data_IF_098836131203
#
_entry.id   IF_098836131203
#
_cell.length_a   1.000
_cell.length_b   1.000
_cell.length_c   1.000
_cell.angle_alpha   90.00
_cell.angle_beta   90.00
_cell.angle_gamma   90.00
#
_symmetry.space_group_name_H-M   'P 1'
#
loop_
_entity.id
_entity.type
_entity.pdbx_description
1 polymer ?
#
# COMPACT_ATOMS: atom_id res chain seq x y z
N UNK A 1 -7.62 65.53 53.83
CA UNK A 1 -8.40 65.47 52.31
C UNK A 1 -7.16 64.13 51.65
N UNK A 2 -7.74 63.62 51.08
CA UNK A 2 -6.53 62.11 50.60
C UNK A 2 -6.72 62.50 48.97
N UNK A 3 -5.59 62.21 48.62
CA UNK A 3 -4.90 62.24 47.23
C UNK A 3 -5.64 60.94 46.89
N UNK A 4 -6.06 60.63 45.98
CA UNK A 4 -6.01 59.37 45.11
C UNK A 4 -5.07 59.28 44.28
N UNK A 5 -4.39 58.86 44.17
CA UNK A 5 -3.47 58.71 43.04
C UNK A 5 -4.11 57.54 42.06
N UNK A 6 -3.79 58.47 40.58
CA UNK A 6 -4.58 58.08 39.29
C UNK A 6 -3.71 56.87 38.63
N UNK A 7 -3.82 55.66 39.08
CA UNK A 7 -3.74 54.62 38.41
C UNK A 7 -3.62 54.73 36.84
N UNK A 8 -2.48 54.84 36.39
CA UNK A 8 -2.69 54.83 34.80
C UNK A 8 -2.81 52.97 34.37
N UNK A 9 -4.26 53.07 34.06
CA UNK A 9 -4.36 51.88 33.65
C UNK A 9 -3.97 51.30 32.13
N UNK A 10 -2.41 50.20 31.90
CA UNK A 10 -2.26 50.75 30.59
C UNK A 10 -3.22 49.30 30.11
N UNK A 11 -3.87 49.66 29.16
CA UNK A 11 -4.52 48.43 28.53
C UNK A 11 -3.61 47.76 27.70
N UNK A 12 -3.78 46.23 27.77
CA UNK A 12 -2.79 45.56 26.69
C UNK A 12 -3.51 45.65 25.61
N UNK A 13 -2.87 46.18 24.29
CA UNK A 13 -3.82 46.28 22.83
C UNK A 13 -3.41 44.49 23.20
N UNK A 14 -4.24 43.96 22.82
CA UNK A 14 -4.45 42.43 21.64
C UNK A 14 -4.27 42.70 20.65
N UNK A 15 -2.95 42.63 19.93
CA UNK A 15 -2.34 42.67 18.64
C UNK A 15 -3.07 40.98 18.42
N UNK A 16 -4.00 41.09 17.21
CA UNK A 16 -3.97 40.35 16.20
C UNK A 16 -3.13 39.22 16.05
N UNK A 17 -2.81 37.74 16.36
CA UNK A 17 -1.32 37.02 15.97
C UNK A 17 -1.39 36.50 14.78
N UNK A 18 -1.24 37.23 13.70
CA UNK A 18 -1.43 37.12 12.43
C UNK A 18 -1.33 35.49 11.76
N UNK A 19 -1.51 34.57 11.53
CA UNK A 19 -1.43 33.26 11.37
C UNK A 19 0.37 33.02 10.38
N UNK A 20 0.75 31.89 11.44
CA UNK A 20 2.03 31.97 11.06
C UNK A 20 2.28 31.38 9.15
N UNK A 21 3.31 31.75 8.22
CA UNK A 21 3.35 31.23 7.13
C UNK A 21 3.20 30.37 6.83
N UNK A 22 3.46 29.19 7.63
CA UNK A 22 2.95 27.76 7.61
C UNK A 22 1.57 27.29 7.74
N UNK A 23 0.49 28.33 8.31
CA UNK A 23 -0.76 27.94 7.86
C UNK A 23 -1.25 28.27 6.72
N UNK A 24 -0.77 29.93 5.88
CA UNK A 24 -1.08 30.21 4.82
C UNK A 24 -0.22 29.01 3.74
N UNK A 25 0.61 28.59 3.52
CA UNK A 25 1.22 27.71 3.21
C UNK A 25 0.34 26.62 2.95
N UNK A 26 -0.01 25.45 3.87
CA UNK A 26 -1.05 24.49 4.14
C UNK A 26 -2.49 25.33 3.33
N UNK A 27 -3.28 26.27 3.84
CA UNK A 27 -4.11 26.53 3.14
C UNK A 27 -3.92 27.20 1.65
N UNK A 28 -3.13 27.57 0.92
CA UNK A 28 -2.36 27.92 -0.25
C UNK A 28 -2.43 26.22 -1.38
N UNK A 29 -1.84 25.25 -0.06
CA UNK A 29 -1.21 23.89 -1.01
C UNK A 29 -3.23 23.36 -0.93
N UNK A 30 -3.76 23.22 -0.02
CA UNK A 30 -4.98 22.55 0.22
C UNK A 30 -5.95 23.11 -0.81
N UNK A 31 -6.04 24.41 -0.99
CA UNK A 31 -6.74 25.49 -2.17
C UNK A 31 -6.38 24.91 -3.59
N UNK A 32 -5.27 24.91 -3.79
CA UNK A 32 -4.65 24.65 -5.23
C UNK A 32 -4.86 22.73 -5.55
N UNK A 33 -4.90 22.12 -4.88
CA UNK A 33 -5.48 20.71 -4.59
C UNK A 33 -6.20 20.55 -4.89
N UNK A 34 -7.54 21.17 -4.17
CA UNK A 34 -9.07 21.06 -4.62
C UNK A 34 -9.03 21.79 -5.93
N UNK A 35 -8.99 23.23 -6.58
CA UNK A 35 -8.94 23.48 -7.71
C UNK A 35 -8.38 22.49 -8.87
N UNK A 36 -7.42 21.75 -8.23
CA UNK A 36 -7.02 20.80 -9.56
C UNK A 36 -7.80 19.82 -9.51
N UNK A 37 -8.50 18.90 -8.63
CA UNK A 37 -9.38 17.92 -8.38
C UNK A 37 -10.64 18.25 -9.04
N UNK A 38 -11.34 19.26 -8.90
CA UNK A 38 -12.70 20.28 -9.40
C UNK A 38 -12.13 20.24 -11.14
N UNK A 39 -11.40 20.84 -11.12
CA UNK A 39 -10.86 20.66 -12.67
C UNK A 39 -10.54 19.42 -13.22
N UNK A 40 -10.26 18.12 -12.91
CA UNK A 40 -10.09 16.79 -13.35
C UNK A 40 -11.79 16.52 -13.31
N UNK A 41 -12.61 17.06 -12.14
CA UNK A 41 -13.85 16.19 -12.14
C UNK A 41 -14.84 17.05 -13.71
N UNK A 42 -14.14 18.26 -13.54
CA UNK A 42 -15.20 19.49 -14.38
C UNK A 42 -14.70 19.41 -15.87
N UNK A 43 -13.50 18.54 -15.98
CA UNK A 43 -13.63 18.43 -17.52
C UNK A 43 -13.83 17.32 -18.63
N UNK A 44 -15.41 18.03 -19.10
CA UNK A 44 -16.23 17.28 -19.93
C UNK A 44 -15.09 16.54 -21.00
N UNK A 45 -16.05 15.41 -21.31
CA UNK A 45 -15.31 14.24 -22.13
C UNK A 45 -15.78 15.09 -23.80
N UNK A 46 -14.56 16.02 -24.02
CA UNK A 46 -14.87 16.49 -25.14
C UNK A 46 -14.08 15.76 -26.64
N UNK A 47 -14.23 14.91 -27.47
CA UNK A 47 -13.78 15.04 -28.80
C UNK A 47 -12.41 15.29 -29.19
N UNK A 48 -11.85 14.39 -29.82
CA UNK A 48 -11.05 13.66 -31.01
C UNK A 48 -10.08 14.69 -31.92
N UNK A 49 -9.23 14.69 -32.53
CA UNK A 49 -9.12 14.41 -34.05
C UNK A 49 -8.07 13.05 -34.67
N UNK A 50 -8.05 12.92 -35.70
CA UNK A 50 -9.54 12.54 -37.04
C UNK A 50 -9.10 10.79 -37.66
N UNK A 51 -10.11 10.76 -38.00
CA UNK A 51 -10.06 9.48 -38.93
C UNK A 51 -9.23 9.46 -39.86
N UNK A 52 -8.88 8.41 -40.28
CA UNK A 52 -8.14 8.07 -41.30
C UNK A 52 -8.99 6.98 -42.09
N UNK A 53 -9.59 7.39 -42.95
CA UNK A 53 -10.54 6.89 -44.09
C UNK A 53 -9.97 5.42 -44.71
N UNK A 54 -10.13 4.03 -44.87
CA UNK A 54 -9.87 2.83 -45.58
C UNK A 54 -9.90 3.06 -47.17
N UNK A 55 -8.49 2.14 -47.86
CA UNK A 55 -9.56 1.00 -48.38
C UNK A 55 -9.28 -0.43 -48.49
N UNK A 56 -10.06 -1.76 -48.43
CA UNK A 56 -10.31 -2.76 -48.60
C UNK A 56 -10.55 -2.61 -50.25
N UNK A 57 -9.59 -3.20 -51.26
CA UNK A 57 -10.47 -4.67 -51.78
C UNK A 57 -8.95 -5.68 -51.46
N UNK A 58 -9.28 -7.45 -51.61
CA UNK A 58 -10.29 -7.77 -52.89
C UNK A 58 -9.86 -9.29 -52.25
N UNK A 59 -10.75 -10.19 -52.40
CA UNK A 59 -10.96 -11.95 -52.44
C UNK A 59 -10.95 -11.99 -53.84
N UNK A 60 -10.01 -13.42 -53.78
CA UNK A 60 -10.58 -14.33 -54.83
C UNK A 60 -10.63 -15.26 -54.37
N UNK A 61 -11.20 -16.66 -54.02
CA UNK A 61 -11.67 -17.97 -54.41
C UNK A 61 -11.72 -17.91 -56.40
N UNK A 62 -11.10 -19.51 -56.76
CA UNK A 62 -11.94 -20.71 -56.20
C UNK A 62 -10.77 -21.79 -56.06
N UNK A 63 -10.29 -23.20 -55.67
CA UNK A 63 -10.12 -24.23 -56.17
C UNK A 63 -10.47 -25.76 -55.16
N UNK A 64 -10.82 -26.89 -56.15
CA UNK A 64 -11.70 -28.03 -55.17
C UNK A 64 -10.64 -28.87 -54.90
N UNK A 65 -10.79 -29.47 -53.67
CA UNK A 65 -10.24 -30.80 -53.85
C UNK A 65 -10.14 -31.58 -52.49
N UNK A 66 -11.12 -32.56 -52.63
CA UNK A 66 -11.46 -33.60 -51.67
C UNK A 66 -11.69 -34.36 -50.16
N UNK A 67 -12.28 -34.64 -49.83
CA UNK A 67 -12.53 -35.48 -48.47
C UNK A 67 -12.10 -36.86 -48.61
N UNK A 68 -12.15 -37.62 -47.72
CA UNK A 68 -12.26 -38.00 -46.45
C UNK A 68 -12.07 -38.08 -45.18
N UNK A 69 -12.36 -38.17 -44.11
CA UNK A 69 -12.20 -38.61 -43.04
C UNK A 69 -12.35 -39.95 -42.90
N UNK A 70 -11.77 -40.21 -41.27
CA UNK A 70 -12.72 -40.78 -40.75
C UNK A 70 -12.12 -40.55 -39.02
N UNK A 71 -12.92 -40.42 -38.34
CA UNK A 71 -13.19 -39.77 -36.18
C UNK A 71 -12.75 -41.41 -36.01
N UNK A 72 -11.75 -40.88 -35.25
CA UNK A 72 -12.81 -41.43 -33.98
C UNK A 72 -12.46 -40.45 -32.49
N UNK A 73 -14.11 -41.05 -31.64
CA UNK A 73 -14.26 -40.24 -30.39
C UNK A 73 -13.87 -40.36 -29.44
N UNK A 74 -13.28 -38.88 -28.46
CA UNK A 74 -13.71 -38.37 -27.23
C UNK A 74 -13.12 -39.42 -26.22
N UNK A 75 -13.38 -39.31 -24.86
CA UNK A 75 -12.85 -37.83 -24.06
C UNK A 75 -12.53 -37.73 -23.34
N UNK A 76 -12.61 -36.26 -22.47
CA UNK A 76 -11.80 -36.48 -21.35
C UNK A 76 -10.60 -34.52 -20.64
N UNK A 77 -11.88 -33.80 -20.48
CA UNK A 77 -11.39 -32.43 -20.40
C UNK A 77 -10.56 -32.87 -18.67
N UNK A 78 -9.56 -31.75 -18.24
CA UNK A 78 -10.05 -30.31 -17.51
C UNK A 78 -9.46 -28.73 -17.70
N UNK A 79 -10.38 -28.19 -17.98
CA UNK A 79 -10.88 -26.83 -17.59
C UNK A 79 -9.18 -26.05 -18.00
N UNK A 80 -8.93 -25.67 -18.89
CA UNK A 80 -7.95 -24.42 -18.77
C UNK A 80 -8.56 -23.33 -18.15
N UNK A 81 -8.39 -22.71 -16.34
CA UNK A 81 -9.25 -21.77 -16.06
C UNK A 81 -8.10 -20.36 -16.72
N UNK A 82 -9.12 -19.90 -17.45
CA UNK A 82 -9.24 -18.47 -17.60
C UNK A 82 -8.48 -17.33 -16.53
N UNK A 83 -6.30 -17.64 -17.14
CA UNK A 83 -6.02 -16.99 -16.39
C UNK A 83 -6.02 -15.47 -16.49
N UNK A 84 -6.81 -15.04 -15.67
CA UNK A 84 -6.93 -13.61 -16.04
C UNK A 84 -5.77 -12.78 -15.55
N UNK A 85 -5.25 -11.90 -16.48
CA UNK A 85 -4.09 -11.12 -16.68
C UNK A 85 -4.48 -10.20 -15.31
N UNK A 86 -4.00 -10.84 -14.22
CA UNK A 86 -3.46 -9.58 -13.18
C UNK A 86 -1.99 -8.19 -13.87
N UNK A 87 -3.46 -7.66 -14.02
CA UNK A 87 -2.60 -6.22 -14.80
C UNK A 87 -1.52 -5.48 -13.00
N UNK A 88 -0.86 -6.47 -13.06
CA UNK A 88 -0.05 -5.98 -11.85
C UNK A 88 0.85 -5.30 -12.79
N UNK A 89 1.14 -3.78 -11.82
CA UNK A 89 1.94 -2.76 -12.87
C UNK A 89 3.39 -3.37 -12.85
N UNK A 90 4.16 -4.08 -13.99
CA UNK A 90 5.28 -4.69 -13.79
C UNK A 90 6.16 -3.55 -13.01
N UNK A 91 5.94 -2.27 -12.76
CA UNK A 91 7.02 -2.27 -12.03
C UNK A 91 7.11 -2.37 -10.36
N UNK A 92 5.68 -2.88 -9.55
CA UNK A 92 6.05 -2.92 -8.40
C UNK A 92 6.37 -4.53 -8.08
N UNK A 93 6.18 -5.50 -8.94
CA UNK A 93 7.09 -6.70 -9.00
C UNK A 93 8.87 -7.03 -8.80
N UNK A 94 9.13 -5.84 -9.40
CA UNK A 94 10.70 -5.92 -8.67
C UNK A 94 11.16 -5.90 -7.57
N UNK A 95 10.27 -5.43 -6.43
CA UNK A 95 10.61 -5.56 -4.59
C UNK A 95 10.17 -6.54 -4.32
N UNK A 96 9.27 -7.51 -5.23
CA UNK A 96 8.58 -9.01 -3.93
C UNK A 96 9.07 -10.08 -4.32
N UNK A 97 9.32 -10.60 -3.11
CA UNK A 97 10.15 -12.30 -2.58
C UNK A 97 9.50 -12.96 -3.16
N UNK A 98 9.57 -14.33 -3.64
CA UNK A 98 8.46 -14.90 -3.84
C UNK A 98 8.24 -15.59 -2.50
N UNK A 99 6.85 -16.01 -1.52
CA UNK A 99 6.96 -16.80 -0.51
C UNK A 99 7.47 -18.22 -0.67
N UNK A 100 8.92 -18.72 0.32
CA UNK A 100 9.39 -20.05 0.42
C UNK A 100 8.49 -21.07 0.51
N UNK A 101 8.68 -22.26 -0.53
CA UNK A 101 7.87 -23.32 -0.38
C UNK A 101 7.73 -23.69 0.99
N UNK A 102 6.34 -24.11 2.03
CA UNK A 102 6.06 -24.05 3.18
C UNK A 102 6.21 -23.48 3.92
N UNK A 103 6.19 -22.24 3.47
CA UNK A 103 5.90 -21.20 4.60
C UNK A 103 4.73 -20.13 3.91
N UNK A 104 4.24 -19.33 5.00
CA UNK A 104 2.57 -18.74 5.05
C UNK A 104 3.12 -17.23 4.77
N UNK A 105 2.73 -16.33 3.60
CA UNK A 105 3.10 -14.57 4.10
C UNK A 105 2.33 -13.95 4.52
N UNK A 106 2.44 -13.39 5.77
CA UNK A 106 1.85 -12.61 6.73
C UNK A 106 2.53 -11.18 7.04
N UNK A 107 1.00 -10.34 6.63
CA UNK A 107 1.30 -9.10 6.46
C UNK A 107 1.58 -8.72 8.36
N UNK A 108 2.30 -7.68 8.44
CA UNK A 108 2.37 -7.62 9.88
C UNK A 108 2.75 -5.92 10.06
N UNK A 109 1.93 -5.61 10.87
CA UNK A 109 2.13 -4.34 11.65
C UNK A 109 2.99 -3.91 12.55
N UNK A 110 3.84 -2.94 12.01
CA UNK A 110 4.91 -2.65 13.79
C UNK A 110 4.49 -1.92 14.27
N UNK A 111 4.47 -2.07 15.72
CA UNK A 111 4.54 -0.80 16.62
C UNK A 111 5.16 0.35 16.74
N UNK A 112 6.51 0.43 15.79
CA UNK A 112 7.65 1.45 15.63
C UNK A 112 7.49 1.75 13.79
N UNK A 113 7.23 2.23 13.53
CA UNK A 113 6.85 2.23 11.78
C UNK A 113 8.15 2.78 11.32
N UNK A 114 9.26 3.04 12.13
CA UNK A 114 10.55 3.77 11.51
C UNK A 114 11.37 2.80 11.82
N UNK A 115 11.06 1.19 12.27
CA UNK A 115 11.88 0.22 11.87
C UNK A 115 11.79 -0.26 10.47
N UNK A 116 11.07 0.19 9.85
CA UNK A 116 10.63 -0.07 8.14
C UNK A 116 11.73 0.35 7.69
N UNK A 117 12.29 1.36 7.74
CA UNK A 117 12.90 1.89 7.24
C UNK A 117 14.79 1.44 7.26
N UNK A 118 15.08 0.23 7.78
CA UNK A 118 16.27 -0.27 8.43
C UNK A 118 16.38 -1.76 7.41
N UNK A 119 14.78 -2.41 7.32
CA UNK A 119 14.84 -3.55 6.56
C UNK A 119 14.60 -3.64 5.35
N UNK A 120 15.36 -4.71 4.78
CA UNK A 120 15.19 -4.57 3.38
C UNK A 120 14.26 -6.12 2.99
N UNK A 121 13.86 -6.39 1.75
CA UNK A 121 13.16 -7.51 1.14
C UNK A 121 14.47 -8.09 0.66
N UNK A 122 13.93 -9.77 1.50
CA UNK A 122 15.16 -10.61 1.81
C UNK A 122 15.98 -10.96 2.93
N UNK A 123 16.10 -9.75 4.04
CA UNK A 123 16.46 -9.76 5.14
C UNK A 123 15.99 -10.81 5.90
N UNK A 124 16.52 -11.37 6.96
CA UNK A 124 16.06 -12.30 8.23
C UNK A 124 15.79 -11.31 9.72
N UNK A 125 14.83 -11.34 10.12
CA UNK A 125 14.26 -11.12 11.70
C UNK A 125 13.74 -11.69 12.26
N UNK A 126 13.75 -11.35 13.91
CA UNK A 126 13.07 -11.67 14.69
C UNK A 126 11.77 -11.15 14.88
N UNK A 127 10.98 -11.51 15.16
CA UNK A 127 9.62 -11.14 15.40
C UNK A 127 8.85 -11.50 16.76
N UNK A 128 8.81 -10.57 17.29
CA UNK A 128 8.32 -10.03 18.92
C UNK A 128 6.97 -9.47 19.13
N UNK A 129 6.39 -9.58 20.33
CA UNK A 129 5.12 -9.26 20.19
C UNK A 129 4.99 -8.31 22.18
N UNK A 130 4.45 -7.32 22.27
CA UNK A 130 4.68 -7.00 23.50
C UNK A 130 2.78 -6.95 23.56
N UNK A 131 2.79 -7.21 24.38
CA UNK A 131 1.31 -6.92 25.80
C UNK A 131 0.88 -5.55 25.62
N UNK A 132 -0.58 -5.40 25.45
CA UNK A 132 -0.77 -3.58 25.36
C UNK A 132 -1.12 -3.55 27.17
N UNK A 133 -1.59 -4.58 27.57
CA UNK A 133 -1.37 -3.86 29.36
C UNK A 133 -0.45 -3.84 30.28
N UNK A 134 0.93 -4.32 29.59
CA UNK A 134 1.34 -3.95 30.91
C UNK A 134 3.36 -3.55 30.36
N UNK A 135 3.24 -2.16 31.06
CA UNK A 135 4.20 -1.19 31.27
C UNK A 135 5.12 -2.04 32.14
N UNK A 136 6.46 -2.82 31.64
CA UNK A 136 7.32 -3.25 31.65
C UNK A 136 7.38 -4.88 31.36
N UNK A 137 6.33 -5.87 30.49
CA UNK A 137 5.91 -7.25 30.36
C UNK A 137 7.43 -7.31 29.19
N UNK A 138 8.45 -8.23 29.07
CA UNK A 138 9.26 -8.63 28.28
C UNK A 138 9.04 -8.92 26.66
N UNK A 139 8.96 -8.70 26.00
CA UNK A 139 8.78 -8.76 24.91
C UNK A 139 9.16 -10.47 24.08
N UNK A 140 7.82 -10.93 23.68
CA UNK A 140 8.02 -12.57 23.90
C UNK A 140 7.69 -12.83 22.18
N UNK A 141 8.87 -13.68 21.96
CA UNK A 141 9.54 -14.23 20.27
C UNK A 141 8.07 -14.80 19.89
N UNK A 142 7.80 -14.79 18.84
CA UNK A 142 6.92 -15.31 18.24
C UNK A 142 7.85 -16.41 17.19
N UNK A 143 8.27 -15.37 16.42
CA UNK A 143 9.22 -16.19 15.12
C UNK A 143 10.70 -15.51 15.47
N UNK A 144 11.34 -17.02 14.75
CA UNK A 144 12.96 -16.70 14.76
C UNK A 144 13.19 -16.70 13.46
N UNK A 145 14.28 -15.71 12.97
CA UNK A 145 14.45 -16.08 11.46
C UNK A 145 13.62 -15.91 10.57
N UNK A 146 12.63 -15.17 10.76
CA UNK A 146 11.48 -15.10 9.41
C UNK A 146 11.95 -14.18 8.27
N UNK A 147 11.55 -14.56 7.16
CA UNK A 147 12.18 -13.58 5.52
C UNK A 147 11.69 -12.85 5.74
N UNK A 148 12.24 -11.39 5.30
CA UNK A 148 11.09 -10.40 4.70
C UNK A 148 11.06 -10.61 3.13
N UNK A 149 9.76 -10.57 2.54
CA UNK A 149 9.26 -10.33 0.92
C UNK A 149 9.24 -9.45 1.15
N UNK A 150 8.65 -8.53 1.91
CA UNK A 150 8.55 -7.26 1.28
C UNK A 150 8.16 -6.13 1.88
N UNK A 151 8.24 -4.93 2.08
CA UNK A 151 8.23 -3.70 2.58
C UNK A 151 7.10 -2.88 1.96
N UNK A 152 6.04 -3.01 2.75
CA UNK A 152 4.59 -1.59 2.08
C UNK A 152 4.82 -0.18 3.28
N UNK A 153 4.71 0.45 2.41
CA UNK A 153 3.86 2.22 2.78
C UNK A 153 4.87 2.59 3.81
N UNK A 154 6.75 2.60 3.15
CA UNK A 154 7.25 3.19 4.04
C UNK A 154 7.16 4.71 3.58
N UNK A 155 7.02 5.32 4.74
CA UNK A 155 7.20 7.01 4.58
C UNK A 155 5.11 7.29 4.42
N UNK A 156 4.61 6.26 4.62
CA UNK A 156 2.73 6.80 4.67
C UNK A 156 2.87 7.31 5.95
N UNK A 157 2.24 7.94 6.03
CA UNK A 157 1.52 8.61 7.57
C UNK A 157 0.05 7.94 8.07
N UNK A 158 -0.04 7.20 7.17
CA UNK A 158 -1.96 6.60 7.87
C UNK A 158 -1.80 5.42 8.26
N UNK A 159 -0.72 5.30 9.04
CA UNK A 159 -0.32 3.78 9.87
C UNK A 159 -0.34 2.40 8.76
N UNK A 160 -0.28 2.34 7.28
CA UNK A 160 -0.74 1.50 6.67
C UNK A 160 0.45 0.57 6.21
N UNK A 161 1.26 1.14 6.87
CA UNK A 161 2.90 0.30 6.76
C UNK A 161 2.79 -1.12 7.33
N UNK A 162 3.23 -2.01 6.18
CA UNK A 162 3.38 -3.34 7.14
C UNK A 162 4.32 -4.17 6.49
N UNK A 163 4.71 -4.66 7.17
CA UNK A 163 5.89 -5.72 6.73
C UNK A 163 5.22 -7.16 6.47
N UNK A 164 5.69 -7.69 4.82
CA UNK A 164 5.28 -9.10 4.86
C UNK A 164 6.40 -9.72 5.53
N UNK A 165 6.28 -10.83 6.25
CA UNK A 165 6.59 -12.04 6.74
C UNK A 165 6.57 -13.46 5.82
N UNK A 166 7.84 -13.96 5.60
CA UNK A 166 7.47 -15.55 5.04
C UNK A 166 7.70 -16.53 6.73
N UNK A 167 6.51 -16.97 7.03
CA UNK A 167 6.52 -17.76 8.31
C UNK A 167 6.36 -19.49 8.21
N UNK A 168 6.73 -19.67 9.22
CA UNK A 168 6.43 -21.53 9.07
C UNK A 168 4.81 -21.49 9.73
N UNK A 169 4.10 -22.18 9.31
CA UNK A 169 2.22 -22.63 9.14
C UNK A 169 2.22 -21.95 10.90
N UNK A 170 2.92 -22.68 11.91
CA UNK A 170 2.83 -22.62 13.54
C UNK A 170 3.16 -21.09 13.75
N UNK A 171 4.11 -20.52 13.02
CA UNK A 171 4.15 -19.12 13.66
C UNK A 171 3.39 -18.10 12.95
N UNK A 172 2.68 -18.84 11.79
CA UNK A 172 1.81 -17.87 11.11
C UNK A 172 0.36 -18.03 12.21
N UNK A 173 0.17 -18.94 12.47
CA UNK A 173 -1.43 -19.46 13.29
C UNK A 173 -1.13 -18.30 14.40
N UNK A 174 -0.08 -18.48 15.03
CA UNK A 174 0.59 -17.57 16.41
C UNK A 174 0.43 -15.95 16.18
N UNK A 175 1.30 -15.69 14.94
CA UNK A 175 0.95 -14.27 15.02
C UNK A 175 -0.48 -13.60 14.53
N UNK A 176 -0.96 -14.40 13.54
CA UNK A 176 -2.52 -13.87 13.00
C UNK A 176 -3.20 -13.94 14.46
N UNK A 177 -3.45 -15.37 15.97
CA UNK A 177 -4.20 -15.02 16.44
C UNK A 177 -3.68 -14.23 17.93
N UNK A 178 -3.21 -13.43 17.20
CA UNK A 178 -2.55 -12.56 18.49
C UNK A 178 -4.10 -11.54 18.84
N UNK A 179 -4.14 -10.99 20.34
CA UNK A 179 -5.58 -9.89 20.36
C UNK A 179 -5.24 -8.98 19.60
N UNK A 180 -6.60 -8.39 19.13
CA UNK A 180 -6.74 -6.64 19.24
C UNK A 180 -5.91 -6.10 19.83
N UNK A 181 -4.89 -4.82 18.82
CA UNK A 181 -4.14 -4.12 19.40
C UNK A 181 -2.80 -4.38 20.38
N UNK A 182 -2.36 -6.00 19.71
CA UNK A 182 -0.92 -6.23 19.86
C UNK A 182 -0.02 -5.23 19.77
N UNK A 183 1.11 -5.07 20.28
CA UNK A 183 2.36 -4.09 19.40
C UNK A 183 3.41 -5.04 18.92
N UNK A 184 3.77 -5.26 17.54
CA UNK A 184 4.77 -5.98 16.99
C UNK A 184 5.93 -5.20 16.79
N UNK A 185 7.20 -5.75 17.37
CA UNK A 185 8.40 -5.23 17.15
C UNK A 185 9.33 -6.24 16.57
N UNK A 186 10.03 -5.97 15.91
CA UNK A 186 11.34 -6.85 15.08
C UNK A 186 12.68 -6.33 15.78
N UNK A 187 13.85 -7.79 15.75
CA UNK A 187 15.44 -7.73 15.64
C UNK A 187 15.57 -8.13 14.57
N UNK A 188 16.36 -7.10 13.89
CA UNK A 188 17.15 -7.43 12.24
C UNK A 188 18.89 -8.00 12.69
N UNK A 189 18.74 -9.52 12.14
CA UNK A 189 19.82 -10.20 12.29
C UNK A 189 20.72 -9.77 10.95
N UNK A 190 21.83 -9.33 11.45
CA UNK A 190 23.00 -8.69 10.20
C UNK A 190 23.82 -10.06 9.66
#
# INVERSE_FOLDING_TARGET
MAETGTAAALRPLRRPRLPRRGTLLRAALVAGLLGLAAAVLHTPPGCSPPTASAPAPSTPRPGPGDSPAPSTAAPGLPTERDTIPATSDPHQAEGRLPIPAGSVGVPVRLAEPAALTVVRPGAHVDLLVASADGRGAAPSLLASGALVLDVVGVGETDGSAALYLALDPDQARRTVGQPEGSRFAIVVRG
#
